data_IF_460449286523
#
_entry.id   IF_460449286523
#
_cell.length_a   1.000
_cell.length_b   1.000
_cell.length_c   1.000
_cell.angle_alpha   90.00
_cell.angle_beta   90.00
_cell.angle_gamma   90.00
#
_symmetry.space_group_name_H-M   'P 1'
#
loop_
_entity.id
_entity.type
_entity.pdbx_description
1 polymer ?
#
# COMPACT_ATOMS: atom_id res chain seq x y z
N UNK A 1 -16.01 -0.18 21.91
CA UNK A 1 -16.52 -0.92 20.51
C UNK A 1 -17.05 -0.19 19.69
N UNK A 2 -16.22 0.69 19.20
CA UNK A 2 -16.55 2.31 18.70
C UNK A 2 -15.97 1.84 17.00
N UNK A 3 -16.52 2.44 16.02
CA UNK A 3 -16.15 2.72 14.62
C UNK A 3 -15.57 4.20 14.57
N UNK A 4 -14.26 4.17 14.28
CA UNK A 4 -14.37 5.72 14.50
C UNK A 4 -14.38 6.16 13.00
N UNK A 5 -14.95 7.50 12.58
CA UNK A 5 -14.73 8.02 11.32
C UNK A 5 -14.55 9.45 11.15
N UNK A 6 -13.35 9.81 10.65
CA UNK A 6 -13.32 10.88 11.16
C UNK A 6 -12.47 11.89 9.30
N UNK A 7 -12.83 13.08 8.80
CA UNK A 7 -11.96 13.96 8.10
C UNK A 7 -11.23 14.57 8.30
N UNK A 8 -9.97 14.88 7.98
CA UNK A 8 -8.73 15.59 8.05
C UNK A 8 -8.72 16.55 7.15
N UNK A 9 -8.35 17.63 7.47
CA UNK A 9 -7.48 18.87 6.41
C UNK A 9 -6.51 19.60 7.21
N UNK A 10 -5.78 19.50 7.25
CA UNK A 10 -4.71 20.17 7.78
C UNK A 10 -3.26 20.30 7.28
N UNK A 11 -2.25 21.40 7.48
CA UNK A 11 -0.82 21.32 6.98
C UNK A 11 0.11 20.43 7.03
N UNK A 12 -0.31 19.69 8.59
CA UNK A 12 0.57 18.36 8.73
C UNK A 12 -0.37 17.69 10.09
N UNK A 13 -0.21 16.64 9.69
CA UNK A 13 -1.19 15.53 10.28
C UNK A 13 -0.22 14.22 10.96
N UNK A 14 -0.26 13.91 12.33
CA UNK A 14 0.50 13.30 13.09
C UNK A 14 -0.57 12.35 14.11
N UNK A 15 -0.76 11.18 13.48
CA UNK A 15 -2.21 10.17 14.24
C UNK A 15 -1.45 9.19 14.51
N UNK A 16 -2.32 8.75 16.08
CA UNK A 16 -1.75 6.90 16.21
C UNK A 16 -3.20 6.92 16.48
N UNK A 17 -3.74 5.35 15.94
CA UNK A 17 -5.01 5.00 16.41
C UNK A 17 -4.95 3.58 16.63
N UNK A 18 -5.81 3.28 17.66
CA UNK A 18 -6.07 1.43 17.54
C UNK A 18 -7.79 1.74 18.22
N UNK A 19 -8.32 1.38 17.42
CA UNK A 19 -9.72 1.23 17.65
C UNK A 19 -10.18 -0.19 16.49
N UNK A 20 -11.38 -0.89 17.01
CA UNK A 20 -11.53 -1.81 16.35
C UNK A 20 -12.29 -1.72 14.70
N UNK A 21 -12.68 -0.26 14.77
CA UNK A 21 -12.76 -0.25 13.03
C UNK A 21 -12.40 1.54 12.38
N UNK A 22 -11.32 1.31 11.68
CA UNK A 22 -11.39 2.87 11.08
C UNK A 22 -11.45 3.52 10.20
N UNK A 23 -12.17 4.63 9.73
CA UNK A 23 -13.07 5.40 8.26
C UNK A 23 -11.66 6.47 8.52
N UNK A 24 -11.25 6.90 8.01
CA UNK A 24 -10.48 8.44 7.76
C UNK A 24 -10.27 8.30 6.30
N UNK A 25 -10.64 9.85 5.92
CA UNK A 25 -10.09 10.97 4.82
C UNK A 25 -9.26 11.61 5.32
N UNK A 26 -8.47 11.98 4.37
CA UNK A 26 -6.75 13.29 4.72
C UNK A 26 -6.90 13.95 3.84
N UNK A 27 -6.62 15.46 3.62
CA UNK A 27 -6.30 16.19 2.40
C UNK A 27 -5.23 16.84 3.17
N UNK A 28 -4.01 16.78 3.03
CA UNK A 28 -2.51 17.30 4.02
C UNK A 28 -1.43 17.35 3.13
N UNK A 29 -0.77 18.37 3.59
CA UNK A 29 0.48 18.40 3.01
C UNK A 29 1.71 17.30 3.25
N UNK A 30 1.23 16.75 4.92
CA UNK A 30 2.24 15.57 5.30
C UNK A 30 1.51 15.11 6.27
N UNK A 31 1.50 13.60 5.85
CA UNK A 31 0.77 12.42 7.25
C UNK A 31 1.78 11.95 7.27
N UNK A 32 1.58 11.58 8.78
CA UNK A 32 2.35 10.32 9.72
C UNK A 32 1.33 9.72 10.57
N UNK A 33 1.16 8.41 9.90
CA UNK A 33 -0.20 7.50 10.79
C UNK A 33 0.27 6.10 11.25
N UNK A 34 0.33 6.02 12.16
CA UNK A 34 0.41 4.95 12.88
C UNK A 34 -0.95 3.95 12.95
N UNK A 35 -1.89 2.80 12.78
CA UNK A 35 -2.79 2.22 12.76
C UNK A 35 -2.58 0.79 13.34
N UNK A 36 -3.79 0.50 14.68
CA UNK A 36 -3.40 -1.25 15.00
C UNK A 36 -5.06 -1.10 15.20
N UNK A 37 -5.54 -1.73 13.63
CA UNK A 37 -7.54 -2.15 14.06
C UNK A 37 -7.29 -3.42 13.23
N UNK A 38 -9.11 -4.02 13.49
CA UNK A 38 -9.31 -5.08 12.85
C UNK A 38 -10.18 -4.71 11.42
N UNK A 39 -10.43 -3.54 11.23
CA UNK A 39 -10.74 -3.11 10.20
C UNK A 39 -10.29 -1.70 9.19
N UNK A 40 -9.62 -1.21 8.72
CA UNK A 40 -9.42 0.37 8.13
C UNK A 40 -9.73 0.49 6.83
N UNK A 41 -10.21 1.50 6.69
CA UNK A 41 -10.45 2.28 5.46
C UNK A 41 -9.74 3.55 5.62
N UNK A 42 -8.92 4.00 4.24
CA UNK A 42 -8.33 4.99 4.28
C UNK A 42 -8.13 5.76 2.68
N UNK A 43 -8.45 6.86 2.41
CA UNK A 43 -8.68 7.79 1.45
C UNK A 43 -8.02 8.72 1.09
N UNK A 44 -6.67 8.74 1.29
CA UNK A 44 -5.44 9.86 1.55
C UNK A 44 -5.36 10.62 -0.14
N UNK A 45 -5.70 12.19 0.36
CA UNK A 45 -4.28 13.31 -1.13
C UNK A 45 -3.53 13.93 -0.07
N UNK A 46 -2.02 13.40 -0.52
CA UNK A 46 -1.14 13.94 0.61
C UNK A 46 0.35 14.71 -0.76
N UNK A 47 0.99 15.37 0.04
CA UNK A 47 2.23 15.77 -0.79
C UNK A 47 3.56 14.77 -0.10
N UNK A 48 3.25 14.57 1.47
CA UNK A 48 4.39 13.54 1.76
C UNK A 48 3.87 12.25 3.06
N UNK A 49 3.79 11.06 2.71
CA UNK A 49 2.57 10.69 3.46
C UNK A 49 3.67 9.06 3.76
N UNK A 50 3.72 9.35 5.05
CA UNK A 50 4.55 7.84 5.78
C UNK A 50 3.46 7.18 6.78
N UNK A 51 3.08 5.71 6.83
CA UNK A 51 2.35 5.16 7.10
C UNK A 51 2.47 3.62 7.58
N UNK A 52 2.51 3.54 9.21
CA UNK A 52 2.26 2.34 9.25
C UNK A 52 1.13 1.37 10.19
N UNK A 53 1.07 0.37 9.71
CA UNK A 53 -0.41 -0.52 9.53
C UNK A 53 -0.22 -1.86 10.40
N UNK A 54 -1.00 -2.62 11.29
CA UNK A 54 -0.93 -3.25 11.54
C UNK A 54 -2.77 -3.66 11.69
N UNK A 55 -3.32 -4.30 11.05
CA UNK A 55 -4.75 -4.71 10.63
C UNK A 55 -5.04 -6.01 10.33
N UNK A 56 -5.99 -6.64 10.29
CA UNK A 56 -6.82 -7.57 10.17
C UNK A 56 -7.37 -7.67 8.16
N UNK A 57 -8.03 -6.29 8.08
CA UNK A 57 -8.38 -6.06 6.77
C UNK A 57 -8.44 -4.46 6.42
N UNK A 58 -7.02 -4.42 5.99
CA UNK A 58 -7.14 -3.07 4.90
C UNK A 58 -7.70 -2.71 3.75
N UNK A 59 -7.86 -1.63 3.34
CA UNK A 59 -8.22 -0.70 2.01
C UNK A 59 -8.30 0.41 1.86
N UNK A 60 -6.98 0.63 1.08
CA UNK A 60 -6.39 1.75 0.70
C UNK A 60 -6.22 2.51 -0.86
N UNK A 61 -6.74 3.94 -0.52
CA UNK A 61 -6.58 4.67 -1.94
C UNK A 61 -5.80 5.63 -1.96
N UNK A 62 -4.59 6.13 -2.30
CA UNK A 62 -3.87 7.28 -1.67
C UNK A 62 -3.23 7.69 -3.44
N UNK A 63 -3.70 9.22 -3.39
CA UNK A 63 -3.03 10.31 -4.51
C UNK A 63 -1.62 10.83 -3.52
N UNK A 64 -0.94 10.97 -3.91
CA UNK A 64 0.54 11.29 -3.21
C UNK A 64 1.65 11.45 -3.78
N UNK A 65 3.32 12.31 -3.64
CA UNK A 65 3.94 12.55 -4.46
C UNK A 65 5.24 11.87 -3.95
N UNK A 66 5.46 11.66 -2.61
CA UNK A 66 5.98 10.79 -1.78
C UNK A 66 5.68 9.50 -0.93
N UNK A 67 5.41 8.32 -1.16
CA UNK A 67 4.81 7.58 -0.08
C UNK A 67 5.80 6.31 0.60
N UNK A 68 5.46 6.37 1.62
CA UNK A 68 6.36 5.46 2.31
C UNK A 68 5.29 4.54 3.15
N UNK A 69 5.27 3.36 3.11
CA UNK A 69 4.11 2.53 3.57
C UNK A 69 5.08 1.05 4.20
N UNK A 70 4.38 0.65 5.62
CA UNK A 70 4.76 -0.76 5.86
C UNK A 70 3.74 -0.94 6.77
N UNK A 71 3.49 -2.18 6.15
CA UNK A 71 1.65 -2.76 6.22
C UNK A 71 2.55 -4.03 6.81
N UNK A 72 1.90 -4.71 7.63
CA UNK A 72 0.89 -6.27 7.93
C UNK A 72 -0.20 -6.38 8.39
N UNK A 73 -0.40 -7.27 7.44
CA UNK A 73 -2.26 -7.46 7.19
C UNK A 73 -2.53 -8.70 6.97
N UNK A 74 -3.68 -9.44 6.93
CA UNK A 74 -4.54 -10.45 6.57
C UNK A 74 -4.85 -10.76 5.16
N UNK A 75 -5.67 -9.36 4.64
CA UNK A 75 -6.04 -9.59 3.53
C UNK A 75 -5.97 -7.31 3.44
N UNK A 76 -5.05 -7.29 2.27
CA UNK A 76 -4.83 -5.77 1.77
C UNK A 76 -5.57 -5.61 0.25
N UNK A 77 -5.99 -4.72 0.01
CA UNK A 77 -6.28 -4.15 -0.96
C UNK A 77 -5.99 -2.33 -1.10
N UNK A 78 -5.20 -2.27 -1.61
CA UNK A 78 -4.62 -1.01 -2.03
C UNK A 78 -4.56 -0.35 -3.55
N UNK A 79 -5.10 1.05 -3.35
CA UNK A 79 -4.75 1.45 -4.77
C UNK A 79 -3.63 2.51 -4.68
N UNK A 80 -2.58 3.01 -5.59
CA UNK A 80 -1.95 4.04 -5.34
C UNK A 80 -1.65 4.94 -6.84
N UNK A 81 -1.72 6.47 -6.74
CA UNK A 81 -1.17 6.94 -7.99
C UNK A 81 -0.09 8.04 -7.20
N UNK A 82 0.59 7.86 -7.65
CA UNK A 82 2.48 8.60 -6.82
C UNK A 82 3.06 8.78 -7.51
N UNK A 83 4.19 10.02 -6.91
CA UNK A 83 5.69 9.81 -8.12
C UNK A 83 6.58 9.61 -7.62
N UNK A 84 6.78 8.61 -6.22
CA UNK A 84 7.70 7.84 -5.52
C UNK A 84 7.54 6.74 -4.58
N UNK A 85 6.99 5.75 -4.76
CA UNK A 85 6.72 4.95 -3.78
C UNK A 85 7.69 3.87 -3.00
N UNK A 86 7.92 4.08 -2.12
CA UNK A 86 8.72 2.65 -0.91
C UNK A 86 7.36 2.27 -0.47
N UNK A 87 7.04 1.02 -0.96
CA UNK A 87 6.19 -0.23 -0.21
C UNK A 87 6.68 -1.30 0.52
N UNK A 88 6.41 -1.72 2.00
CA UNK A 88 7.13 -3.24 2.49
C UNK A 88 5.27 -3.59 2.73
N UNK A 89 5.37 -4.93 2.46
CA UNK A 89 4.28 -6.05 2.58
C UNK A 89 4.49 -7.07 3.09
N UNK A 90 3.94 -7.59 4.71
CA UNK A 90 3.52 -8.61 4.76
C UNK A 90 2.72 -9.36 4.98
N UNK A 91 1.98 -10.46 4.08
CA UNK A 91 0.26 -9.77 3.89
C UNK A 91 0.08 -11.61 3.48
N UNK A 92 -1.48 -12.20 4.19
CA UNK A 92 -1.72 -13.54 3.42
C UNK A 92 -2.74 -13.06 2.03
N UNK A 93 -3.27 -12.30 1.72
CA UNK A 93 -3.81 -12.18 0.18
C UNK A 93 -3.74 -10.87 0.05
N UNK A 94 -2.88 -10.08 -0.85
CA UNK A 94 -2.15 -8.95 -1.69
C UNK A 94 -3.25 -8.73 -2.25
N UNK A 95 -3.98 -7.97 -2.89
CA UNK A 95 -4.50 -7.04 -4.74
C UNK A 95 -3.48 -5.44 -4.11
N UNK A 96 -2.40 -4.88 -5.54
CA UNK A 96 -2.38 -3.99 -5.88
C UNK A 96 -2.62 -3.41 -7.31
N UNK A 97 -3.03 -1.98 -6.83
CA UNK A 97 -3.24 -1.73 -8.11
C UNK A 97 -2.66 -0.20 -8.29
N UNK A 98 -0.59 -0.02 -8.86
CA UNK A 98 -0.56 1.23 -9.12
C UNK A 98 0.07 1.84 -9.95
N UNK A 99 -0.16 3.21 -9.76
CA UNK A 99 0.16 3.81 -11.10
C UNK A 99 1.69 5.26 -10.76
N UNK A 100 2.77 4.69 -10.53
CA UNK A 100 4.15 5.57 -10.15
C UNK A 100 5.04 5.45 -11.36
N UNK A 101 5.69 6.75 -10.99
CA UNK A 101 7.08 7.50 -11.44
C UNK A 101 8.17 6.67 -10.96
N UNK A 102 8.48 5.92 -9.84
CA UNK A 102 9.65 5.68 -9.53
C UNK A 102 9.24 4.62 -8.04
N UNK A 103 8.77 3.09 -8.79
CA UNK A 103 8.84 2.31 -7.37
C UNK A 103 9.56 1.50 -7.10
N UNK A 104 9.50 1.67 -5.87
CA UNK A 104 10.25 0.41 -5.28
C UNK A 104 9.57 -0.60 -3.72
N UNK A 105 9.31 -2.09 -4.14
CA UNK A 105 8.22 -3.04 -3.54
C UNK A 105 9.11 -4.59 -3.00
N UNK A 106 9.09 -4.40 -1.65
CA UNK A 106 9.00 -5.77 -0.90
C UNK A 106 8.15 -6.62 -0.45
N UNK A 107 7.65 -7.23 -1.23
CA UNK A 107 6.44 -7.86 -0.29
C UNK A 107 6.61 -9.66 -0.42
N UNK A 108 5.96 -9.73 1.02
CA UNK A 108 5.82 -11.18 1.31
C UNK A 108 4.84 -11.88 1.69
N UNK A 109 4.20 -12.51 0.21
CA UNK A 109 2.63 -13.14 0.71
C UNK A 109 2.30 -14.15 0.57
N UNK A 110 0.96 -14.68 0.31
CA UNK A 110 1.33 -16.27 0.32
C UNK A 110 -0.09 -16.08 -1.11
N UNK A 111 -0.44 -15.41 -1.87
CA UNK A 111 -1.34 -15.14 -2.71
C UNK A 111 -1.21 -13.50 -2.89
N UNK A 112 -0.35 -13.00 -4.35
CA UNK A 112 -0.42 -12.00 -4.52
C UNK A 112 -0.77 -11.62 -6.19
N UNK A 113 -2.01 -10.45 -6.60
CA UNK A 113 -2.01 -10.21 -7.47
C UNK A 113 -1.83 -8.44 -7.41
N UNK A 114 -1.37 -8.31 -8.64
CA UNK A 114 -0.06 -6.92 -9.18
C UNK A 114 -0.04 -6.50 -10.18
N UNK A 115 -1.31 -5.25 -10.12
CA UNK A 115 -0.85 -4.30 -11.61
C UNK A 115 -0.24 -3.09 -11.44
N UNK A 116 0.66 -2.56 -11.78
CA UNK A 116 2.02 -1.91 -11.91
C UNK A 116 1.91 -1.01 -13.24
N UNK A 117 1.40 0.27 -13.22
CA UNK A 117 2.08 1.22 -14.28
C UNK A 117 2.84 2.51 -13.79
N UNK A 118 4.47 2.00 -14.20
CA UNK A 118 5.42 2.74 -13.38
C UNK A 118 6.67 2.86 -14.83
N UNK A 119 7.56 4.16 -14.16
CA UNK A 119 9.15 4.53 -15.29
C UNK A 119 10.25 3.72 -14.57
N UNK A 120 10.10 3.37 -13.61
CA UNK A 120 11.28 2.60 -13.08
C UNK A 120 10.83 1.55 -11.62
N UNK A 121 10.57 0.45 -11.93
CA UNK A 121 10.13 -0.73 -10.95
C UNK A 121 11.45 -1.33 -10.47
N UNK A 122 11.34 -1.60 -9.35
CA UNK A 122 12.15 -2.51 -8.65
C UNK A 122 11.00 -3.53 -7.51
N UNK A 123 11.46 -4.88 -8.09
CA UNK A 123 10.25 -5.62 -7.03
C UNK A 123 11.55 -7.10 -6.60
N UNK A 124 11.00 -6.63 -5.29
CA UNK A 124 11.30 -8.37 -4.74
C UNK A 124 9.94 -8.98 -3.48
N UNK A 125 9.84 -9.99 -4.08
CA UNK A 125 8.24 -10.42 -4.05
C UNK A 125 9.65 -12.24 -3.19
N UNK A 126 8.79 -12.27 -2.14
CA UNK A 126 8.66 -13.96 -1.76
C UNK A 126 7.33 -14.16 -1.75
N UNK A 127 6.50 -14.80 -2.40
CA UNK A 127 5.05 -15.27 -2.83
C UNK A 127 4.73 -17.02 -3.12
N UNK A 128 3.50 -17.45 -2.71
CA UNK A 128 3.60 -18.86 -3.21
C UNK A 128 2.86 -18.69 -4.67
N UNK A 129 1.65 -17.76 -4.92
CA UNK A 129 0.80 -17.81 -6.45
C UNK A 129 0.94 -16.48 -6.93
N UNK A 130 1.65 -15.97 -7.18
CA UNK A 130 2.03 -14.69 -8.05
C UNK A 130 0.72 -14.54 -9.32
N UNK A 131 0.03 -13.78 -9.40
CA UNK A 131 -0.47 -13.21 -10.60
C UNK A 131 0.23 -11.64 -10.92
N UNK A 132 1.10 -11.32 -11.79
CA UNK A 132 1.70 -10.05 -12.41
C UNK A 132 1.41 -9.50 -13.74
N UNK A 133 1.24 -8.56 -13.74
CA UNK A 133 1.09 -7.53 -14.70
C UNK A 133 1.81 -6.51 -14.51
N UNK A 134 2.94 -5.89 -15.47
CA UNK A 134 3.46 -4.87 -15.43
C UNK A 134 3.45 -4.17 -17.01
N UNK A 135 3.59 -2.65 -16.76
CA UNK A 135 3.99 -1.46 -17.86
C UNK A 135 4.98 -0.84 -17.43
N UNK A 136 6.16 -0.81 -17.94
CA UNK A 136 7.18 -0.16 -17.21
C UNK A 136 8.34 -0.20 -18.50
N UNK A 137 8.95 1.31 -17.70
CA UNK A 137 10.52 1.73 -19.10
C UNK A 137 11.35 0.69 -18.46
N UNK A 138 11.68 0.37 -17.36
CA UNK A 138 12.65 -0.30 -16.43
C UNK A 138 12.11 -0.78 -15.34
N UNK A 139 12.95 -2.27 -15.68
CA UNK A 139 12.45 -3.11 -14.53
C UNK A 139 13.66 -3.90 -13.83
N UNK A 140 13.97 -4.26 -12.86
CA UNK A 140 14.41 -4.83 -11.53
C UNK A 140 13.77 -5.78 -10.80
N UNK A 141 13.79 -6.86 -11.15
CA UNK A 141 12.80 -8.13 -10.29
C UNK A 141 13.48 -9.41 -10.03
N UNK A 142 13.07 -9.19 -8.63
CA UNK A 142 14.00 -10.53 -8.00
C UNK A 142 12.35 -11.78 -7.49
N UNK A 143 12.20 -12.45 -7.72
CA UNK A 143 10.32 -13.48 -7.42
C UNK A 143 11.50 -14.45 -7.22
N UNK A 144 10.80 -14.91 -5.37
CA UNK A 144 11.23 -16.00 -4.98
C UNK A 144 9.63 -16.98 -4.86
N UNK A 145 9.36 -17.67 -6.11
CA UNK A 145 7.65 -18.23 -6.01
C UNK A 145 7.53 -19.19 -6.10
N UNK A 146 6.51 -20.67 -5.85
CA UNK A 146 6.54 -21.63 -6.40
C UNK A 146 5.93 -21.73 -7.46
N UNK A 147 5.11 -20.95 -8.21
CA UNK A 147 3.74 -20.81 -9.06
C UNK A 147 3.28 -19.96 -10.22
N UNK A 148 4.76 -19.00 -10.31
CA UNK A 148 4.95 -17.63 -10.98
C UNK A 148 4.14 -18.17 -12.51
N UNK A 149 3.18 -17.17 -12.43
CA UNK A 149 2.56 -16.37 -14.43
C UNK A 149 3.21 -15.12 -14.11
N UNK A 150 3.71 -14.90 -15.29
CA UNK A 150 3.60 -13.54 -16.18
C UNK A 150 2.61 -13.33 -17.74
N UNK A 151 1.96 -12.48 -17.69
CA UNK A 151 1.19 -11.99 -18.56
C UNK A 151 1.26 -10.54 -18.77
N UNK A 152 2.08 -10.59 -20.11
CA UNK A 152 2.53 -8.77 -20.69
C UNK A 152 1.17 -8.34 -21.15
#
# INVERSE_FOLDING_TARGET
MTALTLGVNDSALTLGVNDSALTLGVNDSALTLGVNDSALTLGINDSALTLGVNDSALTLSINDSALTLAINDSALTLGVNDSALTLGVNDSALTLGINDSALTLGINDSALTLSINDSALTLAINDSALTLGVNDSALTLGVNDSSYSRYK
#
